data_IF_485730030199
#
_entry.id   IF_485730030199
#
_cell.length_a   1.000
_cell.length_b   1.000
_cell.length_c   1.000
_cell.angle_alpha   90.00
_cell.angle_beta   90.00
_cell.angle_gamma   90.00
#
_symmetry.space_group_name_H-M   'P 1'
#
loop_
_entity.id
_entity.type
_entity.pdbx_description
1 polymer ?
#
# COMPACT_ATOMS: atom_id res chain seq x y z
N UNK A 1 -10.97 1.56 -3.73
CA UNK A 1 -10.30 1.40 -2.88
C UNK A 1 -11.08 0.67 -1.85
N UNK A 2 -10.37 -0.51 -1.11
CA UNK A 2 -11.08 -1.20 -0.06
C UNK A 2 -11.54 -0.64 1.07
N UNK A 3 -12.36 -0.94 1.86
CA UNK A 3 -13.02 0.21 3.12
C UNK A 3 -11.42 -0.46 3.95
N UNK A 4 -11.71 0.47 4.91
CA UNK A 4 -10.32 0.82 6.17
C UNK A 4 -9.40 0.39 5.40
N UNK A 5 -8.72 0.54 4.01
CA UNK A 5 -7.96 -0.17 3.36
C UNK A 5 -7.92 -1.77 3.85
N UNK A 6 -8.58 -2.41 3.88
CA UNK A 6 -8.68 -3.89 4.25
C UNK A 6 -9.27 -4.23 2.93
N UNK A 7 -8.47 -5.20 2.51
CA UNK A 7 -8.55 -6.07 1.40
C UNK A 7 -7.33 -6.03 0.02
N UNK A 8 -7.51 -6.87 -0.81
CA UNK A 8 -6.32 -7.00 -1.56
C UNK A 8 -6.88 -6.84 -3.33
N UNK A 9 -8.33 -6.58 -2.91
CA UNK A 9 -8.84 -6.99 -4.52
C UNK A 9 -9.47 -5.99 -5.12
N UNK A 10 -10.24 -4.71 -3.91
CA UNK A 10 -10.53 -3.63 -3.94
C UNK A 10 -12.76 -4.21 -4.13
N UNK A 11 -12.14 -5.18 -3.71
CA UNK A 11 -14.28 -6.03 -3.76
C UNK A 11 -14.40 -5.91 -2.63
N UNK A 12 -13.58 -5.25 -1.56
CA UNK A 12 -14.84 -4.45 0.04
C UNK A 12 -14.60 -3.33 -0.04
N UNK A 13 -15.00 -2.66 -1.24
CA UNK A 13 -15.24 -1.19 -1.31
C UNK A 13 -16.82 -0.90 -1.43
N UNK A 14 -17.05 -0.08 -0.10
CA UNK A 14 -18.48 0.88 0.23
C UNK A 14 -18.79 1.08 -0.60
N UNK A 15 -18.38 2.15 -2.23
CA UNK A 15 -19.06 2.86 -3.35
C UNK A 15 -19.63 1.42 -4.15
N UNK A 16 -18.41 0.72 -4.78
CA UNK A 16 -18.01 0.24 -6.04
C UNK A 16 -16.90 -0.49 -6.38
N UNK A 17 -17.13 -1.78 -6.83
CA UNK A 17 -16.21 -2.95 -7.09
C UNK A 17 -15.43 -2.01 -8.28
N UNK A 18 -14.25 -1.89 -8.25
CA UNK A 18 -13.28 -1.46 -9.13
C UNK A 18 -12.68 -2.56 -10.49
N UNK A 19 -12.73 -2.31 -11.61
CA UNK A 19 -12.34 -3.39 -12.11
C UNK A 19 -11.02 -2.75 -12.74
N UNK A 20 -10.04 -4.30 -13.14
CA UNK A 20 -8.34 -3.45 -13.71
C UNK A 20 -8.86 -2.96 -15.17
N UNK A 21 -8.32 -2.40 -15.57
CA UNK A 21 -8.05 -1.58 -17.11
C UNK A 21 -7.66 -1.85 -17.69
N UNK A 22 -6.54 -3.09 -17.46
CA UNK A 22 -5.69 -3.74 -18.42
C UNK A 22 -6.59 -5.18 -18.53
N UNK A 23 -7.45 -5.80 -18.27
CA UNK A 23 -7.92 -6.82 -17.91
C UNK A 23 -9.23 -6.56 -17.34
N UNK A 24 -10.23 -6.09 -17.76
CA UNK A 24 -11.67 -6.09 -16.94
C UNK A 24 -11.77 -6.97 -16.30
N UNK A 25 -11.95 -8.62 -16.45
CA UNK A 25 -12.28 -9.51 -16.43
C UNK A 25 -11.07 -9.95 -15.33
N UNK A 26 -10.12 -9.14 -14.90
CA UNK A 26 -9.11 -9.41 -13.38
C UNK A 26 -9.22 -8.18 -12.64
N UNK A 27 -9.05 -8.40 -11.28
CA UNK A 27 -9.33 -7.67 -10.12
C UNK A 27 -8.00 -6.44 -10.58
N UNK A 28 -8.33 -5.10 -10.17
CA UNK A 28 -7.07 -4.36 -10.04
C UNK A 28 -6.12 -4.49 -9.00
N UNK A 29 -5.91 -5.34 -7.85
CA UNK A 29 -5.19 -5.42 -7.03
C UNK A 29 -6.16 -4.21 -5.74
N UNK A 30 -5.66 -4.42 -4.38
CA UNK A 30 -6.30 -3.42 -3.30
C UNK A 30 -5.04 -3.37 -2.28
N UNK A 31 -4.88 -2.65 -1.89
CA UNK A 31 -6.49 -1.86 -0.93
C UNK A 31 -6.64 -0.57 -2.03
N UNK A 32 -5.90 -0.24 -2.46
CA UNK A 32 -5.67 1.05 -3.48
C UNK A 32 -5.89 1.13 -4.81
N UNK A 33 -6.86 0.02 -5.11
CA UNK A 33 -6.95 -0.37 -6.33
C UNK A 33 -7.82 0.26 -7.71
N UNK A 34 -8.47 1.30 -7.00
CA UNK A 34 -9.24 2.18 -7.23
C UNK A 34 -8.08 3.62 -7.79
N UNK A 35 -6.87 4.06 -7.05
CA UNK A 35 -6.08 4.58 -7.45
C UNK A 35 -5.21 3.92 -8.67
N UNK A 36 -4.71 2.73 -8.27
CA UNK A 36 -4.00 2.10 -9.69
C UNK A 36 -4.79 2.21 -10.78
N UNK A 37 -6.26 1.91 -10.93
CA UNK A 37 -7.20 1.87 -12.08
C UNK A 37 -6.86 3.46 -12.97
N UNK A 38 -7.44 4.38 -12.11
CA UNK A 38 -7.50 5.75 -12.62
C UNK A 38 -5.80 5.91 -13.59
N UNK A 39 -4.85 5.85 -12.62
CA UNK A 39 -3.64 5.58 -13.52
C UNK A 39 -3.48 5.15 -14.68
N UNK A 40 -3.13 3.75 -14.50
CA UNK A 40 -3.05 2.90 -15.53
C UNK A 40 -4.55 3.04 -16.77
N UNK A 41 -5.55 4.13 -16.33
CA UNK A 41 -6.36 4.12 -17.32
C UNK A 41 -6.55 5.44 -17.84
N UNK A 42 -5.50 6.07 -17.41
CA UNK A 42 -5.22 7.80 -18.09
C UNK A 42 -6.41 8.73 -17.34
N UNK A 43 -7.17 8.54 -16.91
CA UNK A 43 -8.37 9.42 -16.21
C UNK A 43 -7.64 10.35 -14.83
N UNK A 44 -6.10 9.93 -14.39
CA UNK A 44 -5.52 10.81 -13.65
C UNK A 44 -4.45 10.67 -13.68
N UNK A 45 -3.45 11.60 -14.21
CA UNK A 45 -2.14 12.07 -14.28
C UNK A 45 -0.98 10.79 -12.92
N UNK A 46 -1.23 11.45 -11.76
CA UNK A 46 -0.88 10.74 -10.71
C UNK A 46 -1.78 10.12 -9.79
N UNK A 47 -1.47 9.64 -8.86
CA UNK A 47 -2.75 9.35 -7.63
C UNK A 47 -1.93 8.49 -6.49
N UNK A 48 -2.54 8.74 -5.26
CA UNK A 48 -1.91 8.73 -3.72
C UNK A 48 -2.17 7.51 -3.37
N UNK A 49 -1.98 6.61 -2.77
CA UNK A 49 -2.43 5.28 -2.01
C UNK A 49 -1.86 5.02 -1.31
N UNK A 50 -2.66 3.99 0.24
CA UNK A 50 -1.89 3.76 0.88
C UNK A 50 -1.30 2.13 1.13
N UNK A 51 -0.20 1.80 1.86
CA UNK A 51 0.39 0.52 2.08
C UNK A 51 0.57 0.40 3.57
N UNK A 52 0.09 -0.62 3.84
CA UNK A 52 0.33 -1.35 4.96
C UNK A 52 0.87 -2.61 4.53
N UNK A 53 0.69 -3.55 3.80
CA UNK A 53 1.13 -5.26 3.94
C UNK A 53 1.12 -5.01 2.35
N UNK A 54 1.31 -4.20 1.45
CA UNK A 54 0.95 -4.15 -0.03
C UNK A 54 0.61 -3.28 -1.24
N UNK A 55 -0.75 -2.65 -0.23
CA UNK A 55 -1.87 -1.65 -0.84
C UNK A 55 -1.30 -0.92 -1.78
N UNK A 56 -0.10 -0.54 -1.75
CA UNK A 56 0.10 0.66 -3.12
C UNK A 56 1.11 -0.30 -3.68
N UNK A 57 2.02 -1.41 -3.53
CA UNK A 57 2.83 -1.63 -4.76
C UNK A 57 1.81 -2.82 -5.38
N UNK A 58 1.43 -4.03 -4.95
CA UNK A 58 1.01 -4.94 -5.39
C UNK A 58 -0.31 -4.67 -6.19
N UNK A 59 -1.23 -3.14 -6.31
CA UNK A 59 -2.31 -2.83 -7.29
C UNK A 59 -1.40 -1.98 -8.43
N UNK A 60 -0.63 -1.40 -8.12
CA UNK A 60 0.77 -1.47 -9.20
C UNK A 60 0.82 -2.09 -9.94
N UNK A 61 1.37 -3.16 -9.52
CA UNK A 61 1.93 -4.58 -10.06
C UNK A 61 0.77 -4.68 -10.76
N UNK A 62 -0.39 -5.02 -10.94
CA UNK A 62 -1.74 -5.66 -11.32
C UNK A 62 -2.02 -4.76 -12.67
N UNK A 63 -1.96 -3.74 -12.43
CA UNK A 63 -2.12 -2.74 -13.35
C UNK A 63 -1.35 -2.18 -13.98
N UNK A 64 -0.20 -2.62 -14.14
CA UNK A 64 0.95 -2.41 -14.74
C UNK A 64 1.29 -0.70 -14.63
N UNK A 65 1.61 -0.41 -13.29
CA UNK A 65 1.95 1.16 -13.27
C UNK A 65 3.12 1.49 -11.80
N UNK A 66 4.08 2.07 -11.76
CA UNK A 66 4.22 2.67 -10.53
C UNK A 66 3.99 3.13 -9.35
N UNK A 67 4.18 1.85 -8.50
CA UNK A 67 3.71 2.50 -6.65
C UNK A 67 4.58 1.86 -6.01
N UNK A 68 5.03 3.35 -5.30
CA UNK A 68 6.05 3.54 -4.43
C UNK A 68 5.57 3.42 -3.14
N UNK A 69 6.18 2.31 -2.06
CA UNK A 69 6.12 2.63 -0.61
C UNK A 69 7.21 3.32 -0.08
N UNK A 70 7.17 4.59 0.59
CA UNK A 70 8.29 5.11 0.82
C UNK A 70 8.47 3.99 2.29
N UNK A 71 10.39 4.90 2.99
CA UNK A 71 9.93 4.63 4.27
C UNK A 71 9.07 5.06 5.12
N UNK A 72 9.06 4.61 6.60
CA UNK A 72 7.72 5.00 6.80
C UNK A 72 8.66 6.11 8.00
N UNK A 73 6.91 6.94 8.25
CA UNK A 73 7.43 8.43 8.63
C UNK A 73 7.62 9.68 7.48
N UNK A 74 8.13 8.51 5.80
CA UNK A 74 8.39 9.48 5.21
C UNK A 74 7.65 10.80 4.87
N UNK A 75 6.29 10.29 4.48
CA UNK A 75 5.22 11.06 4.36
C UNK A 75 4.00 11.18 5.28
N UNK A 76 3.68 12.04 5.75
CA UNK A 76 2.77 12.53 6.77
C UNK A 76 1.30 12.18 6.44
N UNK A 77 0.74 10.94 7.65
CA UNK A 77 -0.59 10.14 8.04
C UNK A 77 -1.71 11.19 8.54
N UNK A 78 -1.48 12.62 8.58
CA UNK A 78 -2.33 13.23 9.21
C UNK A 78 -3.07 13.49 8.55
N UNK A 79 -4.98 13.01 8.90
CA UNK A 79 -5.88 12.90 7.52
C UNK A 79 -5.95 11.66 7.07
N UNK A 80 -5.24 10.69 7.35
CA UNK A 80 -5.54 9.30 6.86
C UNK A 80 -5.78 8.38 8.23
N UNK A 81 -7.32 8.04 7.51
CA UNK A 81 -7.63 7.04 8.63
C UNK A 81 -6.98 5.49 8.83
N UNK A 82 -6.03 5.61 10.15
CA UNK A 82 -4.92 4.29 10.40
C UNK A 82 -6.12 2.89 10.18
N UNK A 83 -5.39 1.92 9.85
CA UNK A 83 -5.39 0.70 9.65
C UNK A 83 -4.63 -0.19 10.60
N UNK A 84 -3.37 0.22 10.25
CA UNK A 84 -2.43 -0.52 11.46
C UNK A 84 -1.34 1.07 11.78
N UNK A 85 -1.45 1.15 12.31
CA UNK A 85 -0.39 2.69 12.69
C UNK A 85 0.95 2.23 12.77
N UNK A 86 1.78 1.14 13.25
CA UNK A 86 2.98 0.83 12.82
C UNK A 86 3.52 0.49 11.60
N UNK A 87 2.40 0.65 10.95
CA UNK A 87 2.35 -0.02 9.32
C UNK A 87 2.54 0.88 7.86
N UNK A 88 1.26 1.49 7.95
CA UNK A 88 0.47 2.89 7.30
C UNK A 88 1.49 3.68 6.85
N UNK A 89 1.56 3.57 5.42
CA UNK A 89 2.29 4.49 4.88
C UNK A 89 1.66 5.54 3.50
N UNK A 90 1.14 6.39 3.36
CA UNK A 90 1.35 6.79 1.92
C UNK A 90 1.99 6.53 0.81
N UNK A 91 1.64 6.81 -0.08
CA UNK A 91 3.02 7.43 -1.71
C UNK A 91 1.95 7.50 -2.70
N UNK A 92 3.30 7.60 -3.54
CA UNK A 92 2.95 7.43 -4.66
C UNK A 92 2.36 6.55 -5.74
N UNK A 93 1.54 6.72 -6.81
CA UNK A 93 1.12 5.79 -8.06
C UNK A 93 0.98 6.63 -9.04
N UNK A 94 2.23 5.82 -10.46
CA UNK A 94 2.16 7.23 -11.78
C UNK A 94 2.35 6.22 -12.82
N UNK A 95 2.39 7.17 -13.85
CA UNK A 95 2.98 5.96 -15.23
C UNK A 95 4.26 5.85 -15.04
N UNK A 96 5.61 6.75 -14.76
CA UNK A 96 6.65 6.71 -14.99
C UNK A 96 7.85 6.63 -13.47
N UNK A 97 8.66 5.89 -13.26
CA UNK A 97 9.61 6.30 -12.13
C UNK A 97 9.97 7.53 -12.01
N UNK A 98 10.28 8.97 -12.86
CA UNK A 98 10.20 10.01 -12.62
C UNK A 98 9.39 11.08 -12.13
N UNK A 99 7.49 10.64 -12.62
CA UNK A 99 6.59 11.41 -11.81
C UNK A 99 6.19 10.84 -10.60
N UNK A 100 6.90 9.62 -10.29
CA UNK A 100 6.92 8.72 -8.57
C UNK A 100 8.10 9.78 -7.80
N UNK A 101 8.90 10.34 -8.28
CA UNK A 101 9.83 10.50 -7.99
C UNK A 101 9.93 11.96 -7.65
N UNK A 102 9.12 12.96 -8.42
CA UNK A 102 8.76 14.47 -8.52
C UNK A 102 7.54 14.36 -7.48
N UNK A 103 6.59 13.71 -7.52
CA UNK A 103 5.26 13.42 -6.39
C UNK A 103 6.22 13.25 -4.99
N UNK A 104 6.67 12.32 -4.88
CA UNK A 104 7.77 11.69 -3.67
C UNK A 104 8.08 13.45 -3.14
N UNK A 105 8.52 13.84 -3.78
CA UNK A 105 9.69 15.50 -3.48
C UNK A 105 8.51 16.37 -2.85
N UNK A 106 7.39 16.18 -3.77
CA UNK A 106 5.89 17.46 -3.41
C UNK A 106 5.19 16.81 -1.87
N UNK A 107 5.18 15.25 -1.69
CA UNK A 107 4.41 14.47 -0.60
C UNK A 107 4.89 14.56 0.85
N UNK A 108 7.07 14.30 0.51
CA UNK A 108 8.04 13.99 1.61
C UNK A 108 8.10 15.56 2.31
N UNK A 109 8.24 15.55 3.55
CA UNK A 109 8.18 16.41 4.62
C UNK A 109 8.08 16.32 6.36
N UNK A 110 8.48 16.94 7.14
CA UNK A 110 8.15 16.89 8.69
C UNK A 110 7.04 17.75 8.60
N UNK A 111 6.00 17.15 9.20
CA UNK A 111 4.86 17.52 9.97
C UNK A 111 4.65 17.44 11.00
N UNK A 112 4.32 18.31 12.06
CA UNK A 112 4.32 18.29 13.53
C UNK A 112 2.63 18.34 13.97
N UNK A 113 1.92 17.67 12.74
CA UNK A 113 -0.09 16.59 13.31
C UNK A 113 0.78 15.18 13.28
N UNK A 114 1.87 14.72 12.21
CA UNK A 114 2.00 13.70 12.22
C UNK A 114 3.64 13.53 13.44
N UNK A 115 3.05 12.76 14.24
CA UNK A 115 3.98 12.15 15.48
C UNK A 115 4.87 11.40 15.19
N UNK A 116 4.85 10.75 14.15
CA UNK A 116 6.26 9.97 13.49
C UNK A 116 6.59 10.47 12.46
N UNK A 117 5.98 12.00 12.24
CA UNK A 117 6.97 12.46 10.67
C UNK A 117 8.25 12.09 10.88
N UNK A 118 8.99 12.00 10.06
CA UNK A 118 10.67 12.00 10.08
C UNK A 118 10.99 13.63 9.91
N UNK A 119 11.96 14.02 10.76
CA UNK A 119 12.81 15.41 10.38
C UNK A 119 13.06 15.20 8.65
N UNK A 120 12.72 16.56 8.06
CA UNK A 120 13.10 16.70 6.70
C UNK A 120 14.68 16.21 6.72
N UNK A 121 15.24 15.67 5.86
CA UNK A 121 16.11 16.19 4.96
C UNK A 121 17.01 16.70 4.21
N UNK A 122 15.96 17.23 3.34
CA UNK A 122 15.96 18.02 2.28
C UNK A 122 16.32 17.13 1.29
N UNK A 123 15.61 15.71 1.18
CA UNK A 123 16.10 14.68 -0.21
C UNK A 123 15.48 14.81 -1.33
N UNK A 124 16.21 15.17 -2.60
CA UNK A 124 15.61 15.17 -4.02
C UNK A 124 15.64 14.15 -4.78
N UNK A 125 14.46 13.18 -4.51
CA UNK A 125 14.40 12.39 -5.28
C UNK A 125 14.29 12.06 -6.75
N UNK A 126 14.68 13.08 -7.34
CA UNK A 126 15.13 13.44 -8.45
C UNK A 126 16.65 13.20 -8.90
N UNK A 127 17.09 13.70 -8.19
CA UNK A 127 18.99 13.87 -8.26
C UNK A 127 19.88 12.55 -9.06
N UNK A 128 19.37 11.57 -8.42
CA UNK A 128 20.08 10.61 -9.22
C UNK A 128 19.19 9.99 -10.37
N UNK A 129 18.22 9.96 -10.41
CA UNK A 129 17.06 9.32 -11.54
C UNK A 129 17.95 8.50 -12.86
N UNK A 130 18.79 9.32 -13.14
CA UNK A 130 19.77 8.89 -14.32
C UNK A 130 20.77 8.63 -14.48
N UNK A 131 21.19 8.07 -12.73
CA UNK A 131 22.67 7.65 -12.60
C UNK A 131 22.80 6.43 -12.92
N UNK A 132 21.50 5.48 -13.44
CA UNK A 132 21.96 3.99 -13.56
C UNK A 132 22.16 3.19 -12.31
N UNK A 133 22.96 1.91 -12.94
CA UNK A 133 22.32 1.13 -11.87
C UNK A 133 24.17 0.41 -11.39
N UNK A 134 25.36 1.16 -12.57
CA UNK A 134 26.68 0.78 -12.33
C UNK A 134 27.53 0.74 -11.22
N UNK A 135 27.79 -0.40 -10.90
CA UNK A 135 28.27 -0.97 -9.40
C UNK A 135 27.51 -1.07 -8.17
N UNK A 136 26.25 -1.08 -8.30
CA UNK A 136 24.88 -1.50 -7.27
C UNK A 136 25.35 -2.93 -7.05
N UNK A 137 25.09 -2.90 -5.33
CA UNK A 137 25.14 -4.19 -4.96
C UNK A 137 23.52 -4.51 -5.26
N UNK A 138 22.94 -5.41 -5.71
CA UNK A 138 21.32 -5.67 -5.52
C UNK A 138 21.13 -7.13 -4.91
N UNK A 139 20.82 -7.00 -3.62
CA UNK A 139 20.23 -8.61 -3.05
C UNK A 139 19.56 -9.51 -3.52
N UNK A 140 19.39 -10.51 -3.80
CA UNK A 140 18.35 -11.74 -3.97
C UNK A 140 18.10 -12.68 -3.21
N UNK A 141 16.92 -12.42 -2.53
CA UNK A 141 16.62 -13.54 -1.27
C UNK A 141 16.54 -14.84 -1.95
N UNK A 142 17.37 -15.48 -1.47
CA UNK A 142 16.46 -17.03 -1.74
C UNK A 142 15.22 -17.41 -1.38
N UNK A 143 14.61 -16.98 -0.20
CA UNK A 143 13.43 -17.01 0.39
C UNK A 143 12.21 -16.49 -0.41
N UNK A 144 12.55 -15.58 -1.51
CA UNK A 144 11.32 -14.86 -2.60
C UNK A 144 11.19 -16.34 -3.55
N UNK A 145 12.19 -16.94 -4.06
CA UNK A 145 12.27 -17.76 -5.29
C UNK A 145 11.92 -19.06 -4.81
N UNK A 146 10.75 -19.67 -4.08
CA UNK A 146 9.67 -20.89 -3.80
C UNK A 146 9.48 -21.21 -5.06
N UNK A 147 9.23 -22.84 -4.94
CA UNK A 147 8.35 -23.77 -6.04
C UNK A 147 6.81 -23.10 -6.16
N UNK A 148 6.40 -22.29 -5.22
CA UNK A 148 5.21 -21.75 -5.48
C UNK A 148 5.13 -20.40 -6.53
N UNK A 149 6.29 -19.97 -7.10
CA UNK A 149 6.28 -18.98 -7.85
C UNK A 149 5.40 -19.10 -9.19
N UNK A 150 4.63 -18.53 -10.16
CA UNK A 150 4.55 -18.71 -10.59
C UNK A 150 5.45 -19.01 -11.99
N UNK A 151 5.84 -19.71 -13.09
CA UNK A 151 7.31 -20.00 -13.96
C UNK A 151 7.44 -18.76 -14.77
N UNK A 152 6.42 -17.96 -15.43
CA UNK A 152 5.98 -16.76 -16.28
C UNK A 152 6.18 -15.55 -15.33
N UNK A 153 5.96 -15.07 -14.06
CA UNK A 153 6.75 -14.08 -13.12
C UNK A 153 8.16 -14.73 -12.94
N UNK A 154 8.68 -16.36 -12.85
CA UNK A 154 10.01 -16.29 -12.52
C UNK A 154 10.74 -15.97 -13.63
N UNK A 155 10.39 -16.38 -15.06
CA UNK A 155 11.46 -15.42 -16.04
C UNK A 155 11.41 -14.24 -16.24
N UNK A 156 10.52 -13.55 -15.64
CA UNK A 156 10.38 -11.84 -16.08
C UNK A 156 11.46 -11.74 -14.95
N UNK A 157 11.35 -11.96 -13.97
CA UNK A 157 12.57 -11.68 -12.73
C UNK A 157 14.07 -11.91 -13.64
N UNK A 158 14.35 -13.33 -14.24
CA UNK A 158 15.63 -13.91 -14.67
C UNK A 158 15.57 -12.29 -15.49
N UNK A 159 14.87 -12.09 -16.57
CA UNK A 159 15.29 -11.34 -17.58
C UNK A 159 15.38 -10.00 -16.94
N UNK A 160 14.80 -9.39 -16.01
CA UNK A 160 15.23 -8.14 -15.14
C UNK A 160 16.64 -8.29 -15.01
N UNK A 161 16.87 -9.25 -13.85
CA UNK A 161 17.78 -9.40 -12.99
C UNK A 161 19.35 -9.55 -14.57
N UNK A 162 19.15 -10.55 -15.48
CA UNK A 162 20.32 -10.13 -16.99
C UNK A 162 20.08 -9.07 -17.24
N UNK A 163 19.27 -8.07 -17.46
CA UNK A 163 19.35 -6.24 -18.00
C UNK A 163 20.32 -5.65 -16.74
N UNK A 164 20.04 -5.53 -15.47
CA UNK A 164 20.35 -5.14 -14.57
C UNK A 164 22.04 -5.19 -14.57
N UNK A 165 22.35 -6.94 -14.62
CA UNK A 165 23.81 -6.85 -14.63
C UNK A 165 24.74 -6.40 -15.78
N UNK A 166 23.89 -6.38 -16.74
CA UNK A 166 24.28 -5.89 -18.09
C UNK A 166 24.98 -4.78 -18.31
N UNK A 167 23.84 -3.68 -17.64
CA UNK A 167 23.74 -2.68 -17.10
C UNK A 167 24.84 -1.99 -16.02
N UNK A 168 25.79 -3.22 -15.75
CA UNK A 168 26.91 -3.16 -14.57
C UNK A 168 26.40 -3.40 -13.14
N UNK A 169 25.25 -3.78 -12.92
CA UNK A 169 24.90 -3.99 -11.19
C UNK A 169 25.67 -5.32 -11.04
N UNK A 170 25.59 -5.60 -9.80
CA UNK A 170 26.50 -6.53 -9.09
C UNK A 170 25.16 -7.27 -8.34
N UNK A 171 24.41 -8.68 -8.79
CA UNK A 171 23.48 -9.02 -8.24
C UNK A 171 24.27 -10.33 -7.14
N UNK A 172 23.42 -10.49 -5.82
CA UNK A 172 24.45 -10.59 -4.72
C UNK A 172 23.64 -11.52 -4.11
N UNK A 173 23.44 -13.04 -4.03
CA UNK A 173 22.73 -13.89 -3.22
C UNK A 173 22.50 -13.84 -1.91
N UNK A 174 21.46 -13.62 -1.32
CA UNK A 174 21.05 -13.04 0.30
C UNK A 174 20.13 -14.05 0.88
N UNK A 175 20.08 -14.30 2.09
CA UNK A 175 19.16 -15.15 3.13
C UNK A 175 18.45 -13.52 3.64
N UNK A 176 17.06 -14.08 3.42
CA UNK A 176 16.01 -13.57 4.94
C UNK A 176 15.15 -14.50 5.56
N UNK A 177 15.55 -15.03 6.49
CA UNK A 177 15.23 -15.86 7.15
C UNK A 177 14.10 -16.25 7.82
N UNK A 178 13.74 -15.39 8.00
CA UNK A 178 12.43 -14.33 9.02
C UNK A 178 11.16 -14.21 7.83
N UNK A 179 11.22 -14.20 6.82
CA UNK A 179 10.53 -14.56 5.58
C UNK A 179 9.07 -15.46 6.02
N UNK A 180 9.52 -16.65 6.23
CA UNK A 180 8.36 -17.33 6.33
C UNK A 180 7.28 -16.93 7.64
N UNK A 181 7.73 -15.76 8.33
CA UNK A 181 6.53 -15.58 9.06
C UNK A 181 6.02 -14.38 9.21
N UNK A 182 6.65 -13.61 8.06
CA UNK A 182 6.27 -11.95 7.18
C UNK A 182 4.41 -11.93 7.78
N UNK A 183 4.04 -12.99 6.62
CA UNK A 183 2.61 -13.25 6.52
C UNK A 183 1.75 -13.68 8.02
N UNK A 184 2.34 -14.12 8.91
CA UNK A 184 1.72 -14.66 10.03
C UNK A 184 1.87 -13.06 10.71
N UNK A 185 2.45 -12.50 11.02
CA UNK A 185 3.50 -11.70 11.92
C UNK A 185 2.29 -10.76 11.42
N UNK A 186 2.09 -10.03 10.33
CA UNK A 186 1.58 -9.05 9.41
C UNK A 186 -0.38 -9.40 10.35
N UNK A 187 -1.31 -10.79 9.82
CA UNK A 187 -1.96 -10.90 10.42
C UNK A 187 -2.51 -10.88 11.74
N UNK A 188 -1.52 -10.66 12.29
CA UNK A 188 -1.51 -10.76 14.31
C UNK A 188 -1.23 -9.53 14.28
N UNK A 189 -0.53 -8.61 14.09
CA UNK A 189 -0.39 -7.21 14.26
C UNK A 189 -1.55 -6.32 13.68
N UNK A 190 -1.32 -6.32 12.06
CA UNK A 190 -2.49 -5.51 11.59
C UNK A 190 -4.22 -5.18 12.46
N UNK A 191 -5.02 -6.97 12.21
CA UNK A 191 -6.13 -6.78 13.21
C UNK A 191 -6.26 -6.34 14.39
N UNK A 192 -5.18 -6.27 15.22
CA UNK A 192 -5.45 -5.81 16.67
C UNK A 192 -4.84 -3.88 16.99
N UNK A 193 -4.03 -3.94 15.85
CA UNK A 193 -4.00 -2.54 15.57
C UNK A 193 -5.53 -1.50 14.77
N UNK A 194 -5.60 -2.29 14.03
CA UNK A 194 -7.20 -2.09 13.23
C UNK A 194 -8.31 -1.93 14.40
N UNK A 195 -8.38 -3.60 14.73
CA UNK A 195 -9.44 -3.31 16.54
C UNK A 195 -9.04 -1.94 17.37
N UNK A 196 -7.90 -1.47 17.69
CA UNK A 196 -7.87 -0.13 18.32
C UNK A 196 -7.96 0.99 17.61
N UNK A 197 -7.67 1.50 16.04
CA UNK A 197 -7.73 2.17 15.26
C UNK A 197 -9.19 2.54 15.47
N UNK A 198 -9.72 1.33 14.85
CA UNK A 198 -11.49 1.54 14.70
C UNK A 198 -12.42 1.94 15.32
N UNK A 199 -11.84 1.71 16.81
CA UNK A 199 -13.08 1.44 18.43
C UNK A 199 -13.75 3.16 18.19
N UNK A 200 -12.60 3.72 17.51
CA UNK A 200 -13.45 5.44 17.59
C UNK A 200 -14.56 5.75 17.01
N UNK A 201 -14.95 4.66 15.92
CA UNK A 201 -16.13 4.94 14.95
C UNK A 201 -17.56 4.32 15.78
N UNK A 202 -18.09 5.13 16.97
CA UNK A 202 -18.60 4.81 17.83
C UNK A 202 -20.33 5.54 17.60
N UNK A 203 -20.17 6.14 17.09
CA UNK A 203 -21.33 7.00 16.40
C UNK A 203 -21.74 7.86 17.28
N UNK A 204 -20.85 8.72 18.02
CA UNK A 204 -20.42 9.48 18.76
C UNK A 204 -19.45 10.91 18.27
N UNK A 205 -18.30 10.13 18.40
CA UNK A 205 -17.51 11.07 17.76
C UNK A 205 -17.12 11.10 16.36
N UNK A 206 -17.18 9.88 16.01
CA UNK A 206 -17.13 9.25 14.42
C UNK A 206 -17.95 8.65 14.06
N UNK A 207 -18.31 8.64 12.61
CA UNK A 207 -19.10 7.50 12.13
C UNK A 207 -20.70 7.54 11.94
N UNK A 208 -21.05 6.35 11.27
CA UNK A 208 -22.64 6.35 11.20
C UNK A 208 -22.70 6.70 12.72
N UNK A 209 -24.25 7.26 13.41
CA UNK A 209 -24.52 6.86 14.55
C UNK A 209 -26.38 6.26 13.94
N UNK A 210 -26.36 5.38 14.69
CA UNK A 210 -27.73 4.37 14.78
C UNK A 210 -29.05 5.43 15.16
N UNK A 211 -30.19 5.02 14.59
CA UNK A 211 -31.04 5.66 15.14
C UNK A 211 -31.84 5.10 16.26
N UNK A 212 -32.53 5.54 17.31
CA UNK A 212 -33.28 5.13 18.29
C UNK A 212 -32.92 4.19 19.29
N UNK A 213 -30.85 4.03 19.57
CA UNK A 213 -30.73 3.13 20.55
C UNK A 213 -31.61 3.76 22.30
N UNK A 214 -31.57 2.19 22.39
CA UNK A 214 -32.30 2.44 23.89
C UNK A 214 -31.26 2.73 25.12
N UNK A 215 -30.06 2.17 24.65
CA UNK A 215 -28.98 2.66 25.51
C UNK A 215 -27.32 2.56 24.72
N UNK A 216 -26.38 3.63 25.82
CA UNK A 216 -25.47 3.51 24.97
C UNK A 216 -24.44 2.37 24.64
N UNK A 217 -24.56 1.38 24.95
CA UNK A 217 -24.17 -0.44 24.63
C UNK A 217 -24.61 -0.49 22.99
N UNK A 218 -26.23 -0.69 23.31
CA UNK A 218 -26.86 -0.33 21.91
C UNK A 218 -26.18 0.45 20.73
N UNK A 219 -26.18 1.50 21.15
CA UNK A 219 -25.73 2.91 20.12
C UNK A 219 -24.44 2.32 19.86
N UNK A 220 -23.62 2.17 20.53
CA UNK A 220 -22.10 1.46 20.12
C UNK A 220 -22.31 0.09 18.94
N UNK A 221 -23.09 -0.61 19.35
CA UNK A 221 -22.97 -2.12 18.84
C UNK A 221 -23.85 -1.78 17.29
N UNK A 222 -25.09 -1.21 17.57
CA UNK A 222 -26.03 -0.50 15.97
C UNK A 222 -25.16 0.04 15.05
N UNK A 223 -24.33 1.03 15.69
CA UNK A 223 -23.73 1.93 15.07
C UNK A 223 -22.71 1.49 14.07
N UNK A 224 -21.93 0.52 14.88
CA UNK A 224 -20.88 -0.32 14.08
C UNK A 224 -21.13 -1.27 13.18
N UNK A 225 -22.61 -1.95 13.82
CA UNK A 225 -22.90 -2.96 12.53
C UNK A 225 -23.47 -2.53 11.26
N UNK A 226 -24.18 -1.39 11.36
CA UNK A 226 -24.63 -0.44 10.41
C UNK A 226 -23.33 0.21 9.16
N UNK A 227 -22.41 0.69 10.06
CA UNK A 227 -21.35 1.70 9.76
C UNK A 227 -20.31 0.69 9.02
N UNK A 228 -19.99 -0.43 9.42
CA UNK A 228 -18.94 -1.56 8.70
C UNK A 228 -19.37 -2.47 7.93
N UNK A 229 -18.72 -2.25 7.18
CA UNK A 229 -18.70 -3.31 5.82
C UNK A 229 -18.30 -5.04 6.50
N UNK A 230 -18.40 -6.16 5.85
CA UNK A 230 -18.25 -7.71 5.96
C UNK A 230 -16.71 -7.49 6.57
N UNK A 231 -15.74 -7.18 5.51
CA UNK A 231 -14.62 -7.50 5.87
C UNK A 231 -13.88 -6.82 6.99
N UNK A 232 -14.32 -5.47 7.10
CA UNK A 232 -13.39 -4.59 8.71
C UNK A 232 -14.66 -5.57 9.74
N UNK A 233 -16.08 -6.03 10.10
CA UNK A 233 -16.44 -7.22 10.69
C UNK A 233 -15.46 -7.84 11.17
N UNK A 234 -15.17 -8.61 10.36
CA UNK A 234 -14.13 -10.13 10.46
C UNK A 234 -12.84 -10.24 11.53
#
# INVERSE_FOLDING_TARGET
LDEFAMGSTSGNSAIKRTNNPVDTSRVPGGSSGGSAAVVAADTAIAALGSDTGGSIRQPASHCGIVGLKPSYGRVSRYGLVAFASSLDQIGPMTKSVDDAALLLNAITGHDPSDSTSLADDNTDFTADIDGGVKGLKLGVPKEYFSDAIDPAVKAIFDETAAKLEAAGAELVPISLPHTEYAVATYYIIAPAEASSNLSRFDGIRYGNRAENPENLIELYRKSRAQGFGAEVKR
#
